data_IF_743440743096
#
_entry.id   IF_743440743096
#
_cell.length_a   1.000
_cell.length_b   1.000
_cell.length_c   1.000
_cell.angle_alpha   90.00
_cell.angle_beta   90.00
_cell.angle_gamma   90.00
#
_symmetry.space_group_name_H-M   'P 1'
#
loop_
_entity.id
_entity.type
_entity.pdbx_description
1 polymer ?
#
# COMPACT_ATOMS: atom_id res chain seq x y z
N UNK A 1 39.80 0.85 -79.06
CA UNK A 1 39.95 1.72 -77.70
C UNK A 1 38.14 1.28 -77.15
N UNK A 2 38.59 0.81 -75.61
CA UNK A 2 37.90 0.09 -75.25
C UNK A 2 37.05 0.99 -74.10
N UNK A 3 35.93 2.10 -73.82
CA UNK A 3 35.30 3.32 -73.07
C UNK A 3 34.82 1.54 -71.98
N UNK A 4 35.75 1.94 -70.53
CA UNK A 4 34.89 1.04 -69.45
C UNK A 4 33.74 2.83 -68.76
N UNK A 5 32.57 2.54 -69.00
CA UNK A 5 31.64 2.98 -67.96
C UNK A 5 31.95 2.61 -66.74
N UNK A 6 32.24 3.51 -65.87
CA UNK A 6 31.67 3.28 -64.23
C UNK A 6 30.39 3.64 -64.05
N UNK A 7 29.79 2.45 -63.28
CA UNK A 7 28.17 2.76 -62.53
C UNK A 7 29.04 2.96 -61.48
N UNK A 8 28.58 4.08 -60.64
CA UNK A 8 28.35 4.79 -59.56
C UNK A 8 27.10 4.26 -58.97
N UNK A 9 26.72 2.90 -57.78
CA UNK A 9 25.71 3.19 -57.29
C UNK A 9 25.85 3.78 -55.99
N UNK A 10 24.51 4.62 -55.48
CA UNK A 10 24.67 5.34 -54.81
C UNK A 10 23.49 4.17 -53.49
N UNK A 11 24.78 3.96 -52.60
CA UNK A 11 23.16 3.22 -50.98
C UNK A 11 22.75 4.36 -50.89
N UNK A 12 21.93 5.02 -50.93
CA UNK A 12 20.82 5.27 -49.91
C UNK A 12 20.52 4.39 -48.54
N UNK A 13 21.31 4.59 -47.64
CA UNK A 13 21.23 4.41 -46.18
C UNK A 13 20.05 5.15 -45.69
N UNK A 14 18.92 4.55 -45.57
CA UNK A 14 17.45 5.38 -44.72
C UNK A 14 17.91 4.94 -43.50
N UNK A 15 17.93 6.04 -42.57
CA UNK A 15 18.43 5.77 -41.31
C UNK A 15 17.08 5.49 -40.57
N UNK A 16 16.33 5.00 -40.21
CA UNK A 16 15.29 4.36 -39.12
C UNK A 16 15.62 4.62 -37.97
N UNK A 17 15.02 6.23 -37.82
CA UNK A 17 14.91 6.75 -36.34
C UNK A 17 13.85 6.54 -35.53
N UNK A 18 14.31 5.31 -34.60
CA UNK A 18 13.44 4.57 -33.87
C UNK A 18 12.85 5.88 -32.58
N UNK A 19 12.34 6.76 -32.93
CA UNK A 19 11.43 7.36 -31.95
C UNK A 19 10.74 6.94 -30.72
N UNK A 20 11.84 6.02 -29.73
CA UNK A 20 11.46 5.68 -28.22
C UNK A 20 10.00 6.82 -27.65
N UNK A 21 8.68 6.99 -28.34
CA UNK A 21 7.61 7.27 -27.37
C UNK A 21 8.02 6.69 -26.06
N UNK A 22 8.01 8.17 -25.29
CA UNK A 22 8.33 7.98 -23.74
C UNK A 22 6.95 7.81 -22.88
N UNK A 23 6.10 7.05 -22.76
CA UNK A 23 4.42 6.37 -22.41
C UNK A 23 4.31 7.52 -21.59
N UNK A 24 3.57 8.09 -21.49
CA UNK A 24 2.95 9.22 -20.88
C UNK A 24 2.61 8.90 -19.15
N UNK A 25 3.35 9.19 -18.18
CA UNK A 25 2.73 8.47 -17.05
C UNK A 25 1.09 8.56 -16.72
N UNK A 26 0.69 7.29 -16.14
CA UNK A 26 -0.69 7.32 -16.02
C UNK A 26 -0.80 7.72 -14.45
N UNK A 27 -1.78 8.70 -14.28
CA UNK A 27 -2.56 9.52 -13.21
C UNK A 27 -3.23 8.64 -12.71
N UNK A 28 -3.09 7.73 -11.16
CA UNK A 28 -3.50 7.38 -10.23
C UNK A 28 -4.06 7.91 -9.18
N UNK A 29 -5.50 7.79 -8.87
CA UNK A 29 -5.42 7.58 -7.15
C UNK A 29 -5.15 6.56 -6.03
N UNK A 30 -5.71 6.89 -4.99
CA UNK A 30 -5.30 6.04 -4.14
C UNK A 30 -6.81 4.59 -4.29
N UNK A 31 -8.07 5.25 -5.10
CA UNK A 31 -9.40 4.05 -5.27
C UNK A 31 -8.37 3.60 -6.18
N UNK A 32 -7.52 3.38 -6.97
CA UNK A 32 -7.48 2.56 -8.11
C UNK A 32 -6.48 1.53 -8.01
N UNK A 33 -5.64 1.58 -6.90
CA UNK A 33 -4.96 0.61 -6.06
C UNK A 33 -5.33 -0.82 -5.65
N UNK A 34 -7.08 -0.21 -5.32
CA UNK A 34 -8.01 -1.47 -5.04
C UNK A 34 -8.49 -1.62 -6.02
N UNK A 35 -8.62 -3.28 -6.42
CA UNK A 35 -9.35 -4.18 -7.02
C UNK A 35 -10.40 -3.62 -7.16
N UNK A 36 -11.20 -3.46 -8.48
CA UNK A 36 -13.03 -2.96 -8.16
C UNK A 36 -13.36 -4.47 -8.01
N UNK A 37 -14.07 -4.79 -6.86
CA UNK A 37 -14.53 -5.76 -6.43
C UNK A 37 -16.05 -4.86 -6.34
N UNK A 38 -16.65 -6.23 -6.15
CA UNK A 38 -18.61 -5.79 -6.04
C UNK A 38 -18.52 -5.31 -4.80
N UNK A 39 -19.99 -4.81 -4.84
CA UNK A 39 -20.55 -3.42 -3.68
C UNK A 39 -20.08 -4.62 -2.27
N UNK A 40 -19.42 -4.28 -1.49
CA UNK A 40 -19.04 -4.76 -0.15
C UNK A 40 -20.12 -4.05 0.52
N UNK A 41 -21.37 -5.00 1.76
CA UNK A 41 -21.50 -4.29 2.64
C UNK A 41 -20.94 -4.71 4.05
N UNK A 42 -20.34 -3.64 4.64
CA UNK A 42 -19.51 -3.43 5.95
C UNK A 42 -20.57 -3.81 6.73
N UNK A 43 -20.61 -5.11 7.63
CA UNK A 43 -21.12 -4.88 8.91
C UNK A 43 -21.13 -4.54 9.82
N UNK A 44 -19.61 -4.08 10.14
CA UNK A 44 -19.45 -3.23 11.36
C UNK A 44 -19.64 -1.89 10.92
N UNK A 45 -20.27 -1.10 10.61
CA UNK A 45 -20.83 -0.17 10.55
C UNK A 45 -22.31 -0.02 11.36
N UNK A 46 -22.89 -1.22 10.92
CA UNK A 46 -24.14 -1.01 11.91
C UNK A 46 -23.90 -1.61 13.34
N UNK A 47 -22.88 -1.68 13.80
CA UNK A 47 -22.49 -1.72 15.70
C UNK A 47 -22.72 -0.36 15.93
N UNK A 48 -22.92 -0.57 17.48
CA UNK A 48 -22.95 0.95 18.28
C UNK A 48 -20.82 0.50 18.15
N UNK A 49 -20.65 1.85 19.12
CA UNK A 49 -19.51 1.74 19.84
C UNK A 49 -18.72 0.87 20.67
N UNK A 50 -20.07 0.60 21.31
CA UNK A 50 -19.79 -0.25 22.62
C UNK A 50 -20.01 -1.90 21.75
N UNK A 51 -20.45 -2.56 21.08
CA UNK A 51 -21.02 -3.46 20.31
C UNK A 51 -19.27 -3.56 19.33
N UNK A 52 -18.91 -3.00 18.83
CA UNK A 52 -17.41 -2.49 17.99
C UNK A 52 -16.66 -3.25 19.28
N UNK A 53 -16.43 -2.40 20.39
CA UNK A 53 -15.54 -2.63 21.86
C UNK A 53 -15.12 -4.23 21.68
N UNK A 54 -16.44 -4.49 22.55
CA UNK A 54 -16.56 -6.04 22.63
C UNK A 54 -16.06 -7.18 21.16
N UNK A 55 -16.65 -6.62 20.06
CA UNK A 55 -16.28 -7.90 18.86
C UNK A 55 -14.62 -7.03 18.49
N UNK A 56 -14.21 -6.06 19.53
CA UNK A 56 -12.86 -6.62 19.07
C UNK A 56 -11.73 -6.96 20.09
N UNK A 57 -12.45 -7.49 21.49
CA UNK A 57 -11.44 -7.39 22.47
C UNK A 57 -11.48 -9.06 22.30
N UNK A 58 -12.71 -9.71 22.10
CA UNK A 58 -13.43 -11.12 21.05
C UNK A 58 -12.33 -11.92 20.06
N UNK A 59 -11.96 -10.94 19.18
CA UNK A 59 -11.46 -10.87 18.16
C UNK A 59 -9.74 -11.26 18.37
N UNK A 60 -9.29 -9.94 19.47
CA UNK A 60 -7.63 -9.81 19.75
C UNK A 60 -7.67 -11.31 20.43
N UNK A 61 -8.42 -11.75 21.27
CA UNK A 61 -8.60 -13.27 22.53
C UNK A 61 -8.64 -14.41 21.24
N UNK A 62 -9.23 -14.56 19.80
CA UNK A 62 -9.00 -15.50 19.03
C UNK A 62 -7.72 -15.35 18.24
N UNK A 63 -7.67 -14.52 17.61
CA UNK A 63 -6.16 -14.02 17.21
C UNK A 63 -4.99 -14.79 17.62
N UNK A 64 -4.91 -13.85 18.84
CA UNK A 64 -3.81 -14.69 20.30
C UNK A 64 -3.65 -16.27 19.45
N UNK A 65 -4.82 -16.54 19.94
CA UNK A 65 -5.16 -18.58 20.02
C UNK A 65 -4.85 -18.82 18.67
N UNK A 66 -5.45 -18.58 17.96
CA UNK A 66 -5.03 -18.62 16.40
C UNK A 66 -3.52 -19.08 16.14
N UNK A 67 -2.94 -17.45 16.76
CA UNK A 67 -1.14 -17.50 16.23
C UNK A 67 -0.38 -18.14 17.41
N UNK A 68 -1.11 -19.45 18.44
CA UNK A 68 -0.32 -20.29 19.41
C UNK A 68 0.21 -20.06 20.59
N UNK A 69 -0.43 -18.45 21.13
CA UNK A 69 -0.08 -18.06 22.34
C UNK A 69 -1.19 -18.75 23.28
N UNK A 70 0.01 -19.68 24.34
CA UNK A 70 -0.48 -20.08 25.13
C UNK A 70 -0.93 -19.52 26.51
N UNK A 71 -0.26 -18.25 26.72
CA UNK A 71 -0.11 -17.42 27.69
C UNK A 71 -1.40 -16.44 28.03
N UNK A 72 -2.76 -17.36 28.13
CA UNK A 72 -4.19 -16.55 28.42
C UNK A 72 -4.01 -16.34 30.00
N UNK A 73 -4.44 -15.18 30.54
CA UNK A 73 -4.80 -15.05 32.13
C UNK A 73 -6.48 -15.88 32.41
N UNK A 74 -6.73 -16.44 33.27
CA UNK A 74 -7.76 -16.49 33.60
C UNK A 74 -9.22 -15.81 33.45
N UNK A 75 -8.84 -14.50 33.47
CA UNK A 75 -9.69 -13.36 33.24
C UNK A 75 -9.94 -13.49 31.61
N UNK A 76 -9.28 -13.77 31.00
CA UNK A 76 -9.50 -13.68 29.30
C UNK A 76 -9.73 -14.87 28.99
N UNK A 77 -9.89 -15.92 29.29
CA UNK A 77 -10.25 -16.74 29.34
C UNK A 77 -11.96 -17.11 30.25
N UNK A 78 -12.47 -16.72 30.92
CA UNK A 78 -13.56 -16.41 31.15
C UNK A 78 -14.64 -15.28 30.79
N UNK A 79 -13.73 -14.37 30.36
CA UNK A 79 -14.32 -13.32 29.73
C UNK A 79 -14.72 -13.53 28.21
N UNK A 80 -14.46 -14.10 27.17
CA UNK A 80 -14.89 -14.44 26.08
C UNK A 80 -16.01 -14.78 25.92
N UNK A 81 -16.27 -15.77 26.73
CA UNK A 81 -17.68 -16.80 26.59
C UNK A 81 -18.52 -15.69 26.87
N UNK A 82 -18.45 -14.88 27.79
CA UNK A 82 -19.27 -13.67 28.32
C UNK A 82 -19.70 -12.87 27.69
N UNK A 83 -18.55 -12.33 26.80
CA UNK A 83 -18.84 -11.42 25.98
C UNK A 83 -19.52 -11.59 24.72
N UNK A 84 -19.44 -12.61 23.97
CA UNK A 84 -19.86 -13.48 22.56
C UNK A 84 -21.53 -13.92 23.29
N UNK A 85 -22.07 -13.94 24.71
CA UNK A 85 -23.22 -14.35 25.19
C UNK A 85 -24.19 -12.83 25.52
N UNK A 86 -23.18 -12.02 25.47
CA UNK A 86 -24.06 -10.29 25.80
C UNK A 86 -24.13 -9.83 24.40
N UNK A 87 -23.11 -10.24 23.04
CA UNK A 87 -23.13 -9.80 22.02
C UNK A 87 -24.35 -10.98 21.31
N UNK A 88 -24.61 -12.19 21.11
CA UNK A 88 -25.71 -13.12 21.04
C UNK A 88 -27.10 -12.62 21.07
N UNK A 89 -27.07 -11.80 22.44
CA UNK A 89 -28.52 -11.25 23.55
C UNK A 89 -28.65 -10.19 22.90
N UNK A 90 -27.65 -9.14 22.30
CA UNK A 90 -28.00 -8.20 21.49
C UNK A 90 -28.47 -8.24 20.11
N UNK A 91 -28.73 -9.71 19.63
CA UNK A 91 -28.64 -9.83 17.86
C UNK A 91 -27.36 -9.50 17.18
N UNK A 92 -26.37 -9.73 17.65
CA UNK A 92 -24.86 -9.69 17.12
C UNK A 92 -24.57 -11.46 16.85
N UNK A 93 -24.18 -11.45 15.81
CA UNK A 93 -23.34 -12.70 15.09
C UNK A 93 -22.02 -12.59 15.44
N UNK A 94 -21.33 -12.67 16.30
CA UNK A 94 -19.85 -13.01 16.82
C UNK A 94 -19.39 -13.38 15.31
N UNK A 95 -19.40 -14.78 14.90
CA UNK A 95 -18.85 -16.23 14.20
C UNK A 95 -19.04 -15.23 12.92
N UNK A 96 -19.77 -14.88 12.38
CA UNK A 96 -20.34 -14.30 10.79
C UNK A 96 -19.52 -13.27 10.93
N UNK A 97 -19.44 -12.33 11.92
CA UNK A 97 -18.65 -10.70 12.11
C UNK A 97 -17.02 -10.84 11.81
N UNK A 98 -16.77 -12.01 12.86
CA UNK A 98 -15.01 -12.53 12.45
C UNK A 98 -14.45 -13.16 11.21
N UNK A 99 -15.72 -13.88 10.58
CA UNK A 99 -15.54 -14.32 8.86
C UNK A 99 -15.17 -13.61 8.72
N UNK A 100 -16.35 -12.36 8.54
CA UNK A 100 -16.39 -11.00 7.65
C UNK A 100 -15.19 -10.09 8.03
N UNK A 101 -14.93 -10.34 9.31
CA UNK A 101 -13.40 -9.53 9.63
C UNK A 101 -11.83 -10.09 8.40
N UNK A 102 -11.87 -11.40 8.39
CA UNK A 102 -10.35 -11.62 7.82
C UNK A 102 -11.10 -11.81 6.32
N UNK A 103 -12.28 -11.47 5.69
CA UNK A 103 -12.87 -11.11 4.40
C UNK A 103 -12.31 -9.85 3.86
N UNK A 104 -12.43 -8.61 5.23
CA UNK A 104 -12.05 -7.62 4.88
C UNK A 104 -10.56 -7.35 4.97
N UNK A 105 -9.88 -8.05 5.72
CA UNK A 105 -8.35 -8.00 5.94
C UNK A 105 -7.99 -8.35 4.21
N UNK A 106 -8.48 -9.53 3.98
CA UNK A 106 -7.66 -10.27 2.45
C UNK A 106 -7.85 -9.21 1.43
N UNK A 107 -9.43 -8.22 1.71
CA UNK A 107 -9.54 -7.36 0.60
C UNK A 107 -8.31 -6.16 0.50
N UNK A 108 -8.13 -5.79 1.94
CA UNK A 108 -7.11 -4.96 2.07
C UNK A 108 -5.67 -5.72 1.86
N UNK A 109 -5.17 -7.09 1.47
CA UNK A 109 -4.23 -7.28 0.97
C UNK A 109 -4.19 -7.44 -0.42
N UNK A 110 -5.11 -7.54 -1.28
CA UNK A 110 -5.46 -7.67 -2.51
C UNK A 110 -4.95 -6.46 -3.74
N UNK A 111 -3.65 -6.88 -4.32
CA UNK A 111 -3.43 -5.58 -5.30
C UNK A 111 -3.81 -5.16 -6.41
N UNK A 112 -4.01 -4.25 -7.34
CA UNK A 112 -4.70 -4.60 -8.66
C UNK A 112 -3.71 -4.77 -9.58
N UNK A 113 -3.78 -5.98 -10.30
CA UNK A 113 -2.36 -5.95 -10.45
C UNK A 113 -2.19 -5.62 -12.37
N UNK A 114 -3.57 -4.85 -12.95
CA UNK A 114 -3.30 -4.03 -13.91
C UNK A 114 -2.75 -3.25 -14.06
N UNK A 115 -1.97 -2.71 -12.64
CA UNK A 115 -1.00 -1.37 -12.51
C UNK A 115 0.48 -1.84 -12.51
N UNK A 116 0.57 -3.13 -12.48
CA UNK A 116 2.17 -3.91 -12.36
C UNK A 116 3.02 -3.83 -13.36
N UNK A 117 4.00 -2.37 -13.44
CA UNK A 117 5.14 -2.97 -14.67
C UNK A 117 4.77 -0.68 -15.22
N UNK A 118 3.23 -0.53 -14.84
CA UNK A 118 3.00 0.43 -15.51
C UNK A 118 3.95 2.10 -14.65
N UNK A 119 4.00 2.47 -15.73
CA UNK A 119 5.04 4.43 -14.63
C UNK A 119 3.23 4.93 -14.50
N UNK A 120 3.71 5.28 -13.79
CA UNK A 120 2.27 6.20 -13.20
C UNK A 120 2.63 7.30 -12.23
N UNK A 121 1.90 7.89 -11.77
CA UNK A 121 1.81 9.23 -11.12
C UNK A 121 0.56 9.02 -9.82
N UNK A 122 1.32 9.39 -8.77
CA UNK A 122 0.65 8.96 -7.74
C UNK A 122 0.88 9.93 -6.52
N UNK A 123 -0.10 10.98 -5.92
CA UNK A 123 -0.02 12.13 -5.03
C UNK A 123 -0.68 10.83 -3.61
N UNK A 124 0.54 12.01 -2.44
CA UNK A 124 0.40 11.73 -1.33
C UNK A 124 1.13 12.03 -0.38
N UNK A 125 1.14 11.44 0.94
CA UNK A 125 2.49 11.85 2.16
C UNK A 125 3.54 10.66 2.16
N UNK A 126 4.67 11.68 2.52
CA UNK A 126 5.79 10.55 2.56
C UNK A 126 5.66 10.39 3.98
N UNK A 127 6.21 9.40 4.59
CA UNK A 127 6.57 8.83 5.57
C UNK A 127 8.19 8.32 5.35
N UNK A 128 9.21 8.32 6.01
CA UNK A 128 10.46 8.23 5.79
C UNK A 128 10.73 6.67 6.11
N UNK A 129 11.51 6.18 5.62
CA UNK A 129 12.06 4.69 5.90
C UNK A 129 13.42 4.70 6.38
N UNK A 130 14.65 5.42 5.45
CA UNK A 130 15.70 5.58 5.34
C UNK A 130 16.12 6.71 4.95
N UNK A 131 17.31 7.32 5.64
CA UNK A 131 18.15 8.15 5.39
C UNK A 131 19.37 8.32 4.59
N UNK A 132 19.59 8.87 3.53
CA UNK A 132 20.92 9.66 3.11
C UNK A 132 21.98 10.58 3.01
N UNK A 133 22.42 10.57 4.59
CA UNK A 133 22.78 12.19 5.23
C UNK A 133 21.46 12.88 6.16
N UNK A 134 20.98 13.56 4.96
CA UNK A 134 19.77 14.83 5.51
C UNK A 134 18.81 14.48 4.31
N UNK A 135 18.88 13.67 3.65
CA UNK A 135 18.00 13.76 2.24
C UNK A 135 17.39 11.96 3.06
N UNK A 136 15.79 11.62 2.18
CA UNK A 136 15.12 10.83 2.37
C UNK A 136 15.38 9.86 1.06
N UNK A 137 16.00 8.59 1.63
CA UNK A 137 16.26 7.54 0.49
C UNK A 137 15.39 6.54 -0.06
N UNK A 138 14.39 5.78 1.18
CA UNK A 138 13.27 5.08 0.83
C UNK A 138 12.15 5.75 1.97
N UNK A 139 10.78 5.30 1.65
CA UNK A 139 10.03 6.26 2.06
C UNK A 139 8.68 5.30 2.17
N UNK A 140 7.76 5.49 2.66
CA UNK A 140 6.63 4.69 2.52
C UNK A 140 5.31 5.96 1.86
N UNK A 141 4.61 6.05 1.09
CA UNK A 141 3.24 6.38 0.07
C UNK A 141 2.53 6.22 0.64
N UNK A 142 1.75 7.18 1.78
CA UNK A 142 0.51 6.93 2.39
C UNK A 142 -1.09 7.97 2.04
N UNK A 143 -2.11 7.68 2.04
CA UNK A 143 -2.67 8.35 1.77
C UNK A 143 -3.72 9.56 2.46
N UNK A 144 -3.28 9.69 4.04
CA UNK A 144 -3.71 10.74 4.79
C UNK A 144 -2.48 10.72 5.66
N UNK A 145 -2.47 12.08 6.11
CA UNK A 145 -1.07 12.44 7.38
C UNK A 145 -1.48 11.39 8.13
N UNK A 146 -0.95 11.20 9.05
CA UNK A 146 -0.74 11.03 10.73
C UNK A 146 -1.04 9.19 9.87
N UNK A 147 -1.09 8.28 9.43
CA UNK A 147 -1.46 7.18 9.01
C UNK A 147 0.16 6.43 9.35
N UNK A 148 0.31 5.40 9.70
CA UNK A 148 0.69 4.57 10.35
C UNK A 148 2.02 5.32 11.71
N UNK A 149 1.27 6.03 12.21
CA UNK A 149 2.04 6.81 13.48
C UNK A 149 1.17 7.19 14.14
N UNK A 150 0.07 8.33 14.12
CA UNK A 150 -1.27 8.51 15.10
C UNK A 150 -2.35 7.81 14.92
N UNK A 151 -2.19 7.20 13.69
CA UNK A 151 -3.35 5.97 13.22
C UNK A 151 -2.91 4.57 13.03
N UNK A 152 -4.02 3.78 13.05
CA UNK A 152 -3.58 2.21 12.30
C UNK A 152 -3.08 2.34 11.54
N UNK A 153 -1.83 1.99 10.99
CA UNK A 153 -1.61 1.85 9.09
C UNK A 153 -2.83 1.42 8.35
N UNK A 154 -2.93 2.58 7.13
CA UNK A 154 -3.76 1.49 6.60
C UNK A 154 -3.38 0.16 5.84
N UNK A 155 -4.19 -0.56 5.09
CA UNK A 155 -4.31 -1.63 4.71
C UNK A 155 -3.28 -1.99 3.70
N UNK A 156 -2.24 -2.92 3.44
CA UNK A 156 -1.74 -2.86 2.24
C UNK A 156 -1.43 -2.06 1.23
N UNK A 157 -2.81 -2.61 0.60
CA UNK A 157 -2.98 -2.17 -0.55
C UNK A 157 -3.39 -0.66 -0.52
N UNK A 158 -3.02 0.09 0.16
CA UNK A 158 -2.77 1.45 0.25
C UNK A 158 -1.98 1.99 1.07
N UNK A 159 -0.70 1.18 0.92
CA UNK A 159 0.72 1.78 1.24
C UNK A 159 1.49 0.98 0.26
N UNK A 160 2.09 2.74 -0.35
CA UNK A 160 3.23 2.01 -1.83
C UNK A 160 4.27 2.45 -0.56
N UNK A 161 5.75 1.74 -0.89
CA UNK A 161 7.16 2.02 -0.99
C UNK A 161 7.88 2.38 -1.52
N UNK A 162 8.26 3.33 -1.47
CA UNK A 162 9.07 4.41 -2.58
C UNK A 162 10.73 4.32 -2.33
N UNK A 163 11.19 3.97 -3.33
CA UNK A 163 12.45 3.98 -3.68
C UNK A 163 13.31 5.00 -4.53
N UNK A 164 13.28 6.36 -4.56
CA UNK A 164 13.60 7.05 -5.58
C UNK A 164 15.34 7.06 -5.84
N UNK A 165 15.29 7.47 -7.62
CA UNK A 165 16.47 6.89 -7.78
C UNK A 165 17.83 7.79 -7.17
N UNK A 166 17.11 9.11 -6.55
CA UNK A 166 18.19 9.90 -5.91
C UNK A 166 17.22 10.49 -4.37
N UNK A 167 18.35 10.58 -3.62
CA UNK A 167 17.62 10.74 -2.43
C UNK A 167 16.78 12.19 -2.63
N UNK A 168 15.95 11.81 -1.86
CA UNK A 168 14.62 13.83 -1.60
C UNK A 168 14.96 14.16 -0.59
N UNK A 169 15.25 15.56 -0.42
CA UNK A 169 14.84 16.75 0.14
C UNK A 169 13.64 16.57 0.99
N UNK A 170 13.50 16.92 2.30
CA UNK A 170 12.27 16.94 2.90
C UNK A 170 11.98 18.40 3.85
N UNK A 171 11.55 18.59 4.38
CA UNK A 171 10.40 19.80 4.83
C UNK A 171 10.41 19.49 6.28
N UNK A 172 9.39 18.61 6.03
CA UNK A 172 8.80 17.57 7.36
C UNK A 172 8.45 16.38 7.50
N UNK A 173 7.92 16.11 8.31
CA UNK A 173 7.39 14.64 8.27
C UNK A 173 5.40 14.70 7.83
N UNK A 174 5.56 13.64 6.59
CA UNK A 174 4.45 14.15 6.21
C UNK A 174 3.81 15.33 4.80
N UNK A 175 5.00 15.55 4.46
CA UNK A 175 4.76 16.02 3.57
C UNK A 175 3.85 15.79 2.03
N UNK A 176 3.23 16.46 1.82
CA UNK A 176 2.77 16.53 0.55
C UNK A 176 3.30 15.77 -0.48
N UNK A 177 3.03 15.03 -1.85
CA UNK A 177 4.47 14.85 -2.29
C UNK A 177 3.44 14.17 -3.94
N UNK A 178 3.93 14.45 -5.79
CA UNK A 178 3.85 13.85 -6.44
C UNK A 178 5.01 13.03 -6.44
N UNK A 179 4.40 11.42 -7.02
CA UNK A 179 5.40 10.75 -6.79
C UNK A 179 5.41 9.78 -8.80
N UNK A 180 6.06 9.92 -9.18
CA UNK A 180 6.10 9.45 -10.58
C UNK A 180 7.24 8.11 -11.16
N UNK A 181 6.88 7.22 -11.61
CA UNK A 181 7.57 5.94 -11.28
C UNK A 181 6.98 5.00 -12.16
N UNK A 182 8.03 3.67 -11.68
CA UNK A 182 7.32 2.57 -12.28
C UNK A 182 6.27 1.44 -10.88
N UNK A 183 5.49 1.24 -11.15
CA UNK A 183 4.56 0.94 -10.01
C UNK A 183 5.39 -1.06 -10.32
N UNK A 184 5.15 -1.49 -9.24
CA UNK A 184 5.59 -3.10 -9.12
C UNK A 184 4.28 -3.44 -8.11
N UNK A 185 3.32 -5.04 -8.50
CA UNK A 185 3.02 -5.01 -7.64
C UNK A 185 3.18 -6.00 -6.67
N UNK A 186 2.79 -6.38 -5.70
CA UNK A 186 3.72 -7.48 -4.32
C UNK A 186 3.76 -6.92 -2.90
N UNK A 187 3.29 -8.01 -2.12
CA UNK A 187 3.46 -8.16 -0.62
C UNK A 187 5.07 -8.25 -0.26
N UNK A 188 5.31 -7.04 0.59
CA UNK A 188 6.86 -6.64 1.10
C UNK A 188 6.38 -6.27 2.44
N UNK A 189 7.13 -6.56 3.35
CA UNK A 189 7.38 -5.78 4.78
C UNK A 189 8.76 -4.85 4.63
N UNK A 190 8.01 -3.78 5.13
CA UNK A 190 9.37 -2.99 5.64
C UNK A 190 9.03 -2.19 7.09
N UNK A 191 10.31 -2.50 7.77
CA UNK A 191 10.50 -2.02 9.42
C UNK A 191 10.46 -0.51 9.48
N UNK A 192 9.12 -0.56 9.93
CA UNK A 192 9.53 1.16 10.42
C UNK A 192 9.74 1.33 11.90
N UNK A 193 11.02 2.76 11.66
CA UNK A 193 11.21 2.61 13.16
C UNK A 193 10.63 4.10 13.81
N UNK A 194 9.94 3.97 15.09
CA UNK A 194 9.02 4.98 15.60
C UNK A 194 9.76 5.21 16.74
N UNK A 195 9.52 6.66 17.65
CA UNK A 195 9.57 7.01 18.82
C UNK A 195 9.71 6.58 20.16
N UNK A 196 8.71 5.33 19.69
CA UNK A 196 8.39 4.31 20.83
C UNK A 196 8.63 2.69 20.70
N UNK A 197 9.57 2.51 19.15
CA UNK A 197 9.91 1.22 18.61
C UNK A 197 10.13 1.45 17.41
N UNK A 198 9.88 -0.07 16.35
CA UNK A 198 9.88 -0.36 15.29
C UNK A 198 8.72 -1.76 14.80
N UNK A 199 8.02 -1.17 14.21
CA UNK A 199 7.19 -1.98 13.72
C UNK A 199 7.29 -2.25 12.14
N UNK A 200 6.88 -3.60 11.92
CA UNK A 200 6.49 -4.51 10.73
C UNK A 200 5.28 -4.02 10.11
N UNK A 201 5.61 -2.87 8.55
CA UNK A 201 4.53 -2.47 8.16
C UNK A 201 4.71 -3.61 6.97
N UNK A 202 3.01 -4.00 6.25
CA UNK A 202 2.73 -4.71 5.27
C UNK A 202 2.55 -3.77 4.55
N UNK A 203 3.05 -3.87 2.46
CA UNK A 203 3.19 -2.76 1.71
C UNK A 203 2.29 -3.81 0.36
N UNK A 204 1.95 -3.44 -0.25
CA UNK A 204 1.26 -4.26 -1.24
C UNK A 204 1.73 -3.73 -2.78
N UNK A 205 2.78 -2.28 -2.97
CA UNK A 205 3.08 -1.71 -3.81
C UNK A 205 4.46 -1.24 -3.40
N UNK A 206 5.30 -1.88 -5.07
CA UNK A 206 6.93 -0.67 -4.57
C UNK A 206 6.83 0.24 -5.92
N UNK A 207 7.45 1.41 -5.50
CA UNK A 207 7.41 2.40 -6.69
C UNK A 207 8.96 2.78 -6.53
N UNK A 208 9.30 2.05 -7.85
CA UNK A 208 11.00 2.94 -7.99
C UNK A 208 10.86 4.12 -8.56
N UNK A 209 10.96 5.43 -7.92
CA UNK A 209 10.77 6.28 -8.21
C UNK A 209 11.86 7.15 -9.21
N UNK A 210 11.38 7.67 -11.05
CA UNK A 210 12.30 8.75 -11.27
C UNK A 210 11.96 10.10 -10.91
N UNK A 211 11.16 10.34 -10.14
CA UNK A 211 10.46 11.69 -9.75
C UNK A 211 9.76 11.48 -8.85
N UNK A 212 10.13 13.16 -8.12
CA UNK A 212 9.16 13.21 -6.54
C UNK A 212 9.53 14.35 -6.54
N UNK A 213 8.14 15.22 -6.64
CA UNK A 213 7.77 16.77 -6.55
C UNK A 213 6.57 17.28 -5.51
N UNK A 214 7.56 18.52 -5.09
CA UNK A 214 5.86 18.75 -3.93
C UNK A 214 4.34 18.76 -4.43
N UNK A 215 3.80 18.33 -4.04
CA UNK A 215 1.98 18.66 -4.09
C UNK A 215 1.37 19.45 -3.79
N UNK A 216 0.98 20.53 -4.10
CA UNK A 216 -0.14 21.10 -3.53
C UNK A 216 -1.68 21.01 -4.06
N UNK A 217 -2.27 20.77 -3.24
CA UNK A 217 -3.63 20.96 -3.10
C UNK A 217 -4.25 21.96 -3.72
#
# INVERSE_FOLDING_TARGET
>A
MITRSRCLSLLIGVLLTVTAFAEEPREVMWADLVPKAAAFDNPFLKLTPEQLARVSDVAAIRDRRERGDKNFSRAEIESEPALVRKLEQAGVDVDALLAKRKEIIGRGRTVNPLLNGQIVRLPGYLLPLEFSGKQVSEFLLVPWVGACIHTPPPPPNQIVHVKPEKPVAMSGMFEAVLVTGQLTTGAIKKSLSLVDGSADIEVGYSLQATRVEPYKQ
#
